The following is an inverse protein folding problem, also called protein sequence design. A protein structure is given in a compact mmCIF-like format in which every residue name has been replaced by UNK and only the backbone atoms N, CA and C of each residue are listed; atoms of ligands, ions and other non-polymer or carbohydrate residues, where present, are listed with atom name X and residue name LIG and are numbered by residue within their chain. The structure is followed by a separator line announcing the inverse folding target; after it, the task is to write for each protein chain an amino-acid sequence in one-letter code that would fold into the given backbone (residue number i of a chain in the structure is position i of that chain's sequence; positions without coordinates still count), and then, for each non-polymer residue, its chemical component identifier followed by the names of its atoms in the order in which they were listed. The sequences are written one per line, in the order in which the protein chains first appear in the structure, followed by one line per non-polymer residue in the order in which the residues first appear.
data_IF_443966430386
#
_entry.id   IF_443966430386
#
_cell.length_a   1.000
_cell.length_b   1.000
_cell.length_c   1.000
_cell.angle_alpha   90.00
_cell.angle_beta   90.00
_cell.angle_gamma   90.00
#
_symmetry.space_group_name_H-M   'P 1'
#
loop_
_entity.id
_entity.type
_entity.pdbx_description
1 polymer ?
#
# COMPACT_ATOMS: atom_id res chain seq x y z
N UNK A 1 6.62 -9.01 4.75
CA UNK A 1 7.68 -9.74 5.55
C UNK A 1 7.27 -11.22 5.44
N UNK A 2 7.53 -12.05 4.47
CA UNK A 2 7.28 -13.50 4.30
C UNK A 2 8.33 -14.80 4.51
N UNK A 3 8.24 -15.31 4.66
CA UNK A 3 9.24 -16.60 4.62
C UNK A 3 10.79 -16.28 4.03
N UNK A 4 11.76 -16.69 4.86
CA UNK A 4 12.63 -16.53 3.88
C UNK A 4 13.17 -16.88 2.82
N UNK A 5 13.75 -15.78 1.48
CA UNK A 5 13.96 -17.06 0.33
C UNK A 5 15.27 -17.14 0.15
N UNK A 6 16.20 -16.72 1.02
CA UNK A 6 18.22 -16.71 0.87
C UNK A 6 17.96 -17.97 0.95
N UNK A 7 17.83 -19.75 1.00
CA UNK A 7 17.55 -20.62 1.25
C UNK A 7 17.98 -21.17 -0.85
N UNK A 8 16.93 -20.80 -1.74
CA UNK A 8 16.23 -20.73 -3.10
C UNK A 8 17.56 -19.90 -3.70
N UNK A 9 17.93 -18.57 -3.65
CA UNK A 9 19.55 -17.80 -3.95
C UNK A 9 19.82 -17.10 -3.29
N UNK A 10 21.09 -16.78 -3.43
CA UNK A 10 21.33 -15.50 -2.26
C UNK A 10 21.51 -13.87 -3.05
N UNK A 11 20.96 -13.91 -4.30
CA UNK A 11 21.05 -12.51 -4.65
C UNK A 11 19.11 -12.47 -4.42
N UNK A 12 18.59 -13.41 -4.86
CA UNK A 12 17.15 -13.40 -4.93
C UNK A 12 16.73 -12.77 -2.99
N UNK A 13 17.55 -13.58 -2.57
CA UNK A 13 17.61 -12.87 -0.60
C UNK A 13 17.91 -11.77 -0.73
N UNK A 14 18.74 -11.34 -1.06
CA UNK A 14 19.51 -9.41 -1.00
C UNK A 14 18.06 -8.86 -1.60
N UNK A 15 17.78 -9.50 -3.04
CA UNK A 15 16.40 -8.89 -3.48
C UNK A 15 15.19 -8.32 -2.42
N UNK A 16 15.02 -9.66 -1.78
CA UNK A 16 13.59 -9.40 -1.11
C UNK A 16 13.85 -8.71 -0.02
N UNK A 17 14.89 -8.78 0.14
CA UNK A 17 15.15 -7.87 2.06
C UNK A 17 15.83 -6.76 1.57
N UNK A 18 15.82 -6.01 0.25
CA UNK A 18 15.80 -4.47 -0.07
C UNK A 18 14.33 -3.84 -0.29
N UNK A 19 13.17 -5.61 -1.46
CA UNK A 19 12.24 -4.85 -1.06
C UNK A 19 11.07 -4.80 -0.12
N UNK A 20 11.28 -5.31 1.21
CA UNK A 20 11.26 -5.79 2.27
C UNK A 20 11.21 -4.42 3.28
N UNK A 21 12.47 -3.44 2.37
CA UNK A 21 12.78 -2.73 3.64
C UNK A 21 13.41 -3.06 4.91
N UNK A 22 13.59 -4.70 4.92
CA UNK A 22 14.46 -4.77 6.00
C UNK A 22 15.63 -4.35 6.47
N UNK A 23 15.80 -3.06 7.14
CA UNK A 23 16.86 -2.93 7.71
C UNK A 23 17.89 -3.45 7.84
N UNK A 24 17.59 -4.52 8.73
CA UNK A 24 18.31 -5.60 9.18
C UNK A 24 19.51 -5.75 8.47
N UNK A 25 19.16 -6.52 7.46
CA UNK A 25 20.21 -7.09 6.66
C UNK A 25 20.55 -6.50 5.37
N UNK A 26 20.81 -5.14 5.34
CA UNK A 26 21.22 -4.26 4.51
C UNK A 26 22.16 -3.58 5.85
N UNK A 27 21.89 -3.10 6.85
CA UNK A 27 22.85 -2.06 7.67
C UNK A 27 23.19 -2.72 8.56
N UNK A 28 24.55 -2.54 8.82
CA UNK A 28 25.10 -3.14 10.12
C UNK A 28 24.73 -1.98 11.08
N UNK A 29 24.16 -2.59 11.97
CA UNK A 29 23.53 -1.72 13.45
C UNK A 29 24.56 -1.50 14.44
N UNK A 30 25.76 -1.32 14.64
CA UNK A 30 26.57 -1.55 15.42
C UNK A 30 26.78 0.30 15.27
N UNK A 31 27.09 0.67 16.56
CA UNK A 31 28.18 1.78 17.08
C UNK A 31 26.61 3.04 16.83
N UNK A 32 25.51 2.44 17.45
CA UNK A 32 24.18 3.57 17.78
C UNK A 32 23.39 3.83 16.17
N UNK A 33 23.96 3.35 15.44
CA UNK A 33 23.15 3.56 14.03
C UNK A 33 21.30 2.96 14.19
N UNK A 34 21.66 2.05 15.01
CA UNK A 34 20.15 1.87 15.35
C UNK A 34 19.06 2.83 15.82
N UNK A 35 20.29 3.39 16.91
CA UNK A 35 19.01 4.88 17.42
C UNK A 35 18.69 5.74 16.39
N UNK A 36 19.70 5.96 15.59
CA UNK A 36 19.32 7.19 14.52
C UNK A 36 18.23 6.63 13.61
N UNK A 37 18.59 4.86 13.10
CA UNK A 37 16.85 4.84 12.68
C UNK A 37 15.39 5.39 13.25
N UNK A 38 15.97 4.27 14.79
CA UNK A 38 14.62 4.74 15.46
C UNK A 38 14.20 6.22 15.28
N UNK A 39 14.79 7.28 15.99
CA UNK A 39 15.05 8.26 15.89
C UNK A 39 14.18 9.30 14.50
N UNK A 40 15.34 8.82 13.28
CA UNK A 40 14.27 9.22 12.43
C UNK A 40 12.90 8.60 12.06
N UNK A 41 12.59 7.41 12.55
CA UNK A 41 11.64 7.05 12.39
C UNK A 41 10.37 7.48 13.19
N UNK A 42 10.81 7.83 14.20
CA UNK A 42 9.77 8.83 14.78
C UNK A 42 9.75 9.97 14.39
N UNK A 43 10.41 10.57 13.81
CA UNK A 43 10.50 12.05 13.08
C UNK A 43 9.59 11.70 12.29
N UNK A 44 9.70 10.76 11.53
CA UNK A 44 8.33 10.22 10.29
C UNK A 44 6.92 10.20 10.24
N UNK A 45 7.04 9.42 11.60
CA UNK A 45 5.45 9.25 12.39
C UNK A 45 5.09 10.57 12.99
N UNK A 46 5.95 11.48 13.41
CA UNK A 46 5.55 12.90 14.46
C UNK A 46 4.92 13.47 13.03
N UNK A 47 5.71 13.29 11.59
CA UNK A 47 5.26 14.61 10.40
C UNK A 47 4.42 14.07 10.13
N UNK A 48 3.68 12.10 9.92
CA UNK A 48 2.50 11.53 9.56
C UNK A 48 1.49 11.78 10.40
N UNK A 49 1.54 12.22 11.54
CA UNK A 49 0.31 12.50 12.63
C UNK A 49 0.05 13.76 12.18
N UNK A 50 1.10 14.80 12.35
CA UNK A 50 0.58 16.15 12.18
C UNK A 50 -0.10 16.19 10.64
N UNK A 51 0.33 15.85 9.60
CA UNK A 51 0.01 16.06 8.26
C UNK A 51 -1.66 15.49 8.62
N UNK A 52 -1.75 14.04 8.98
CA UNK A 52 -3.45 13.62 9.54
C UNK A 52 -4.14 14.37 10.70
N UNK A 53 -3.34 15.23 11.01
CA UNK A 53 -4.74 15.62 12.10
C UNK A 53 -5.31 17.24 10.83
N UNK A 54 -4.31 17.63 10.26
CA UNK A 54 -4.39 18.91 9.80
C UNK A 54 -5.41 18.33 8.84
N UNK A 55 -5.54 17.44 8.22
CA UNK A 55 -6.69 16.93 6.98
C UNK A 55 -7.79 16.20 7.51
N UNK A 56 -7.78 15.87 8.80
CA UNK A 56 -8.94 15.05 9.41
C UNK A 56 -10.06 16.60 9.91
N UNK A 57 -9.01 18.01 10.36
CA UNK A 57 -9.69 18.97 11.03
C UNK A 57 -9.95 20.10 10.29
N UNK A 58 -9.51 19.46 8.76
CA UNK A 58 -10.00 20.40 7.70
C UNK A 58 -9.06 21.77 7.47
N UNK A 59 -8.32 21.96 8.33
CA UNK A 59 -7.27 23.40 8.52
C UNK A 59 -6.77 23.18 7.49
N UNK A 60 -6.76 22.51 6.35
CA UNK A 60 -5.77 22.95 4.96
C UNK A 60 -7.11 24.01 4.15
N UNK A 61 -8.33 23.67 4.18
CA UNK A 61 -9.45 24.03 3.66
C UNK A 61 -9.48 25.58 4.75
N UNK A 62 -9.55 25.78 6.13
CA UNK A 62 -9.97 26.86 6.48
C UNK A 62 -8.73 27.81 6.71
N UNK A 63 -7.99 27.57 6.52
CA UNK A 63 -6.17 28.10 6.57
C UNK A 63 -5.71 28.03 4.71
N UNK A 64 -6.28 27.94 4.36
CA UNK A 64 -5.48 27.97 2.55
C UNK A 64 -5.24 29.38 2.27
N UNK A 65 -4.91 30.23 3.19
CA UNK A 65 -4.53 31.67 2.68
C UNK A 65 -2.96 31.54 3.10
N UNK A 66 -2.56 30.95 3.91
CA UNK A 66 -1.36 31.26 4.71
C UNK A 66 -0.45 29.81 3.77
N UNK A 67 0.76 29.91 3.30
CA UNK A 67 2.03 28.94 2.26
C UNK A 67 1.86 28.16 3.25
N UNK A 68 2.26 27.65 4.49
CA UNK A 68 2.40 26.58 5.32
C UNK A 68 1.41 25.51 5.22
N UNK A 69 -0.22 25.70 5.29
CA UNK A 69 -0.87 25.44 4.97
C UNK A 69 -1.63 24.86 3.35
N UNK A 70 -1.13 25.49 2.76
CA UNK A 70 -0.84 25.66 1.18
C UNK A 70 0.42 23.98 1.02
N UNK A 71 1.81 23.96 1.62
CA UNK A 71 2.46 23.14 1.39
C UNK A 71 2.31 21.97 2.13
N UNK A 72 1.64 22.03 3.53
CA UNK A 72 0.80 20.42 4.06
C UNK A 72 -0.01 19.44 2.97
N UNK A 73 -0.87 20.38 2.44
CA UNK A 73 -1.77 19.77 1.56
C UNK A 73 -0.92 19.08 0.10
N UNK A 74 -0.12 20.01 -0.34
CA UNK A 74 0.72 19.78 -1.43
C UNK A 74 1.42 18.09 -0.88
N UNK A 75 1.93 18.02 -0.02
CA UNK A 75 2.81 17.12 0.82
C UNK A 75 1.98 16.32 1.15
N UNK A 76 0.68 16.44 1.70
CA UNK A 76 0.35 15.72 1.81
C UNK A 76 -0.49 14.61 1.00
N UNK A 77 -0.94 14.71 -0.26
CA UNK A 77 -1.14 14.64 -1.68
C UNK A 77 -0.46 13.46 -2.60
N UNK A 78 0.97 13.93 -1.84
CA UNK A 78 2.59 12.94 -2.60
C UNK A 78 2.80 11.87 -1.39
N UNK A 79 2.91 12.63 -0.14
CA UNK A 79 3.27 11.49 1.28
C UNK A 79 2.41 10.38 1.57
N UNK A 80 1.42 10.84 1.77
CA UNK A 80 0.29 10.10 2.28
C UNK A 80 0.17 8.49 1.94
N UNK A 81 0.07 8.44 0.91
CA UNK A 81 0.14 7.01 0.34
C UNK A 81 1.40 6.58 -0.01
N UNK A 82 2.89 7.26 0.93
CA UNK A 82 3.71 6.77 0.87
C UNK A 82 4.38 6.05 2.19
N UNK A 83 4.23 7.29 3.21
CA UNK A 83 3.94 7.15 4.52
C UNK A 83 2.94 6.27 5.22
N UNK A 84 1.77 6.30 4.48
CA UNK A 84 0.22 5.46 4.91
C UNK A 84 0.40 3.93 4.47
N UNK A 85 0.64 3.67 3.35
CA UNK A 85 0.94 2.44 2.77
C UNK A 85 2.38 1.79 2.88
N UNK A 86 3.66 2.41 2.20
CA UNK A 86 4.87 1.91 1.88
C UNK A 86 5.76 1.57 3.34
N UNK A 87 5.41 2.67 4.02
CA UNK A 87 6.32 2.68 5.34
C UNK A 87 5.56 2.36 6.21
N UNK A 88 4.65 1.50 6.57
CA UNK A 88 4.08 0.59 6.86
C UNK A 88 4.95 -0.71 7.37
N UNK A 89 5.78 -1.01 6.03
CA UNK A 89 6.61 -2.14 6.39
C UNK A 89 8.06 -2.03 6.89
N UNK A 90 8.52 -1.16 6.88
CA UNK A 90 9.57 -0.60 8.00
C UNK A 90 9.40 0.03 9.32
N UNK A 91 8.32 0.82 9.69
CA UNK A 91 7.94 1.56 10.89
C UNK A 91 7.73 0.74 11.70
N UNK A 92 6.40 -0.39 11.72
CA UNK A 92 5.75 -1.22 12.51
C UNK A 92 6.98 -2.24 13.40
N UNK A 93 7.74 -2.99 12.00
CA UNK A 93 8.67 -3.40 12.77
C UNK A 93 9.88 -3.02 13.81
N UNK A 94 10.47 -1.83 13.20
CA UNK A 94 11.33 -1.12 13.69
C UNK A 94 10.56 -0.61 15.37
N UNK A 95 9.90 -0.30 15.63
CA UNK A 95 8.93 0.27 16.54
C UNK A 95 8.74 -0.87 17.35
N UNK A 96 8.24 -2.17 17.14
CA UNK A 96 8.63 -3.91 17.41
C UNK A 96 9.75 -4.19 17.80
N UNK A 97 10.94 -3.78 17.45
CA UNK A 97 12.46 -4.56 17.73
C UNK A 97 12.35 -3.51 18.58
N UNK A 98 12.54 -2.76 19.79
CA UNK A 98 12.49 -1.90 20.76
C UNK A 98 12.06 -2.85 21.80
N UNK A 99 11.03 -3.83 21.80
CA UNK A 99 10.28 -4.91 23.06
C UNK A 99 10.78 -6.17 22.49
N UNK A 100 12.62 -6.14 21.67
CA UNK A 100 13.25 -7.60 21.46
C UNK A 100 14.33 -7.29 22.59
N UNK A 101 13.99 -8.37 23.62
CA UNK A 101 15.20 -8.51 24.64
C UNK A 101 15.54 -9.76 24.99
N UNK A 102 16.26 -10.65 24.16
CA UNK A 102 16.29 -12.03 24.07
C UNK A 102 17.68 -12.48 24.59
N UNK A 103 18.49 -11.62 24.81
CA UNK A 103 19.94 -12.07 25.45
C UNK A 103 19.93 -11.77 26.73
N UNK A 104 20.33 -12.37 27.82
CA UNK A 104 20.64 -12.03 29.36
C UNK A 104 21.71 -12.48 29.78
N UNK A 105 22.34 -11.52 30.38
CA UNK A 105 23.68 -11.96 31.66
C UNK A 105 23.34 -12.95 32.59
N UNK A 106 22.08 -12.72 33.33
CA UNK A 106 21.97 -13.16 34.53
C UNK A 106 20.43 -14.33 34.55
N UNK A 107 20.11 -14.66 35.61
CA UNK A 107 18.68 -14.84 35.79
C UNK A 107 17.14 -14.21 35.64
N UNK A 108 17.65 -12.53 35.81
CA UNK A 108 16.80 -11.51 36.53
C UNK A 108 16.61 -11.10 34.66
N UNK A 109 14.84 -10.57 34.41
CA UNK A 109 14.64 -10.26 33.42
C UNK A 109 14.87 -8.69 32.99
N UNK A 110 15.56 -7.82 34.34
CA UNK A 110 16.26 -6.93 34.20
C UNK A 110 17.62 -6.50 33.78
N UNK A 111 18.48 -7.74 33.53
CA UNK A 111 19.92 -8.05 33.19
C UNK A 111 19.83 -8.92 31.81
N UNK A 112 18.72 -8.39 31.40
CA UNK A 112 18.42 -8.54 29.89
C UNK A 112 18.86 -7.24 28.76
N UNK A 113 19.58 -7.63 27.58
CA UNK A 113 19.70 -6.57 26.85
C UNK A 113 19.15 -6.90 25.01
N UNK A 114 19.46 -5.58 24.70
CA UNK A 114 18.40 -5.36 23.75
C UNK A 114 19.45 -6.13 22.71
N UNK A 115 18.26 -7.15 21.30
CA UNK A 115 18.82 -8.04 20.46
C UNK A 115 19.87 -7.14 19.55
N UNK A 116 19.62 -5.83 19.54
CA UNK A 116 20.40 -5.14 18.38
C UNK A 116 21.80 -4.19 19.07
N UNK A 117 21.90 -4.12 20.13
CA UNK A 117 22.62 -3.39 21.05
C UNK A 117 22.69 -3.86 22.60
N UNK A 118 23.98 -3.96 22.98
CA UNK A 118 24.21 -5.11 24.28
C UNK A 118 24.91 -3.88 25.04
N UNK A 119 25.08 -2.67 24.94
CA UNK A 119 24.87 -1.78 25.59
C UNK A 119 24.20 -1.19 26.44
N UNK A 120 22.83 -1.35 26.11
CA UNK A 120 21.41 -0.73 27.25
C UNK A 120 20.88 -2.16 27.09
N UNK A 121 21.00 -1.98 28.43
CA UNK A 121 19.99 -3.17 29.22
C UNK A 121 18.49 -2.55 29.12
N UNK A 122 17.57 -3.82 29.30
CA UNK A 122 16.18 -3.67 28.65
C UNK A 122 15.21 -2.91 30.07
N UNK A 123 14.45 -2.69 29.86
CA UNK A 123 13.69 -1.86 30.37
C UNK A 123 14.30 -0.79 31.78
N UNK A 124 15.31 -0.49 31.15
CA UNK A 124 15.82 0.38 32.56
C UNK A 124 16.25 1.91 31.39
N UNK A 125 16.51 3.02 32.12
CA UNK A 125 16.81 4.21 31.72
C UNK A 125 15.89 4.92 30.44
N UNK A 126 17.24 5.03 28.86
CA UNK A 126 16.40 5.47 28.09
C UNK A 126 16.11 4.30 27.41
N UNK A 127 16.03 2.70 27.03
CA UNK A 127 15.63 1.74 26.93
C UNK A 127 13.97 2.01 27.60
N UNK A 128 13.69 2.17 28.20
CA UNK A 128 12.26 2.44 29.16
C UNK A 128 11.46 3.68 28.32
N UNK A 129 12.19 4.66 27.95
CA UNK A 129 11.80 5.82 27.58
C UNK A 129 11.15 5.47 25.99
N UNK A 130 12.12 4.87 25.45
CA UNK A 130 11.95 4.69 23.55
C UNK A 130 11.01 3.80 23.98
N UNK A 131 10.73 2.53 24.41
CA UNK A 131 9.74 1.54 24.57
C UNK A 131 8.33 2.44 24.98
N UNK A 132 8.39 3.17 26.16
CA UNK A 132 7.11 4.16 26.33
C UNK A 132 6.57 4.41 24.77
N UNK A 133 8.28 5.31 24.32
CA UNK A 133 7.85 6.42 22.94
C UNK A 133 7.24 5.81 21.87
N UNK A 134 8.07 3.81 21.95
CA UNK A 134 7.50 3.29 20.20
C UNK A 134 6.10 2.82 20.59
N UNK A 135 5.60 2.12 21.76
CA UNK A 135 3.84 2.10 22.29
C UNK A 135 3.02 3.43 21.80
N UNK A 136 3.27 4.61 22.17
CA UNK A 136 2.64 5.48 21.93
C UNK A 136 2.65 5.38 20.35
N UNK A 137 3.86 5.90 19.50
CA UNK A 137 3.93 5.93 18.25
C UNK A 137 3.04 4.85 17.45
N UNK A 138 2.89 3.59 17.83
CA UNK A 138 1.96 2.26 17.54
C UNK A 138 0.92 2.71 17.06
N UNK A 139 0.31 2.91 18.63
CA UNK A 139 -0.92 3.16 19.02
C UNK A 139 -1.39 4.57 18.22
N UNK A 140 -0.67 5.55 17.86
CA UNK A 140 -1.11 6.71 17.18
C UNK A 140 -1.35 6.36 15.49
N UNK A 141 -0.25 6.10 15.37
CA UNK A 141 0.02 5.46 13.58
C UNK A 141 -0.57 4.70 13.35
N UNK A 142 -0.76 3.72 13.44
CA UNK A 142 -1.74 2.52 12.66
C UNK A 142 -3.18 2.93 12.71
N UNK A 143 -3.48 3.93 13.99
CA UNK A 143 -5.24 3.75 13.62
C UNK A 143 -5.72 4.80 12.57
N UNK A 144 -4.69 6.09 12.94
CA UNK A 144 -4.32 6.89 11.68
C UNK A 144 -4.14 6.37 10.54
N UNK A 145 -3.07 5.78 10.05
CA UNK A 145 -2.86 5.33 8.97
C UNK A 145 -4.44 4.51 8.20
N UNK A 146 -4.46 3.66 9.29
CA UNK A 146 -5.99 2.79 8.46
C UNK A 146 -7.03 3.99 8.40
N UNK A 147 -7.25 4.61 9.12
CA UNK A 147 -8.41 5.89 8.72
C UNK A 147 -8.67 6.50 7.60
N UNK A 148 -7.21 7.43 7.89
CA UNK A 148 -6.69 8.62 6.66
C UNK A 148 -6.36 7.72 4.99
N UNK A 149 -6.11 6.63 5.15
CA UNK A 149 -5.95 5.98 3.61
C UNK A 149 -7.34 5.55 2.83
N UNK A 150 -8.54 5.62 3.32
CA UNK A 150 -9.90 6.21 2.61
C UNK A 150 -10.07 7.49 2.76
N UNK A 151 -9.88 8.16 3.38
CA UNK A 151 -9.87 9.73 3.34
C UNK A 151 -9.39 10.11 2.38
N UNK A 152 -8.02 10.34 2.27
CA UNK A 152 -6.61 10.51 1.15
C UNK A 152 -7.88 10.07 -0.33
N UNK A 153 -8.24 8.91 -0.29
CA UNK A 153 -8.58 8.15 -1.78
C UNK A 153 -10.14 8.95 -2.15
N UNK A 154 -11.16 9.59 -0.94
CA UNK A 154 -11.92 10.54 -1.53
C UNK A 154 -11.58 11.79 -1.54
N UNK A 155 -10.50 12.66 -1.09
CA UNK A 155 -9.91 13.49 -1.66
C UNK A 155 -9.62 13.88 -3.19
N UNK A 156 -9.23 12.65 -3.30
CA UNK A 156 -8.67 12.50 -4.69
C UNK A 156 -9.76 12.22 -6.40
N UNK A 157 -10.22 13.38 -6.48
CA UNK A 157 -10.72 14.02 -8.02
C UNK A 157 -10.58 12.60 -8.98
N UNK A 158 -9.53 12.45 -9.58
CA UNK A 158 -8.99 12.49 -10.66
C UNK A 158 -8.36 10.52 -10.43
N UNK A 159 -9.05 10.21 -9.67
CA UNK A 159 -8.63 8.76 -8.97
C UNK A 159 -9.94 7.61 -9.60
N UNK A 160 -9.62 7.44 -10.51
CA UNK A 160 -10.90 6.22 -11.11
C UNK A 160 -11.22 4.92 -10.62
N UNK A 161 -9.40 4.63 -10.39
CA UNK A 161 -9.75 3.28 -9.51
C UNK A 161 -9.75 3.67 -7.85
N UNK A 162 -10.72 3.28 -7.47
CA UNK A 162 -11.31 3.32 -6.16
C UNK A 162 -10.64 2.23 -5.05
N UNK A 163 -10.17 2.11 -3.80
CA UNK A 163 -10.55 0.66 -3.30
C UNK A 163 -11.43 0.88 -2.55
N UNK A 164 -12.25 0.10 -1.76
CA UNK A 164 -13.31 -0.64 -0.91
C UNK A 164 -12.86 -0.48 0.68
N UNK A 165 -13.10 0.70 1.19
CA UNK A 165 -12.39 1.01 3.11
C UNK A 165 -12.45 -0.18 3.66
N UNK A 166 -13.20 -0.95 3.71
CA UNK A 166 -13.27 -2.22 4.34
C UNK A 166 -11.88 -3.12 4.09
N UNK A 167 -11.77 -2.98 2.65
CA UNK A 167 -10.59 -4.07 2.26
C UNK A 167 -9.25 -3.58 2.75
N UNK A 168 -9.34 -2.42 2.81
CA UNK A 168 -8.19 -1.77 3.59
C UNK A 168 -7.71 -2.10 4.94
N UNK A 169 -9.41 -1.99 5.54
CA UNK A 169 -8.76 -1.92 6.78
C UNK A 169 -8.51 -3.36 7.40
N UNK A 170 -9.41 -4.60 6.11
CA UNK A 170 -8.79 -6.17 6.39
C UNK A 170 -7.32 -5.97 6.04
N UNK A 171 -6.99 -5.42 4.95
CA UNK A 171 -5.15 -5.53 4.51
C UNK A 171 -4.86 -4.95 5.89
N UNK A 172 -5.21 -3.84 6.52
CA UNK A 172 -3.99 -3.51 7.47
C UNK A 172 -3.93 -4.03 8.56
N UNK A 173 -5.10 -4.93 9.18
CA UNK A 173 -4.80 -5.41 10.41
C UNK A 173 -4.08 -7.13 9.74
N UNK A 174 -4.43 -7.88 8.00
CA UNK A 174 -3.65 -8.80 8.17
C UNK A 174 -1.85 -8.50 8.21
N UNK A 175 -1.75 -7.13 7.68
CA UNK A 175 -0.17 -6.66 7.65
C UNK A 175 0.04 -6.92 9.34
N UNK A 176 -0.45 -6.26 10.04
CA UNK A 176 0.17 -6.14 11.52
C UNK A 176 -0.11 -7.74 11.88
N UNK A 177 -1.04 -8.33 11.84
CA UNK A 177 -0.85 -9.59 12.28
C UNK A 177 0.16 -10.78 11.49
N UNK A 178 0.81 -10.48 10.49
CA UNK A 178 1.85 -10.81 9.87
C UNK A 178 2.90 -10.44 10.36
N UNK A 179 3.79 -8.93 10.47
CA UNK A 179 4.31 -8.54 11.34
C UNK A 179 4.78 -8.90 12.54
N UNK A 180 3.45 -8.98 13.58
CA UNK A 180 3.74 -9.10 14.60
C UNK A 180 4.12 -10.99 15.01
N UNK A 181 3.24 -12.08 13.74
CA UNK A 181 3.71 -13.40 13.83
C UNK A 181 5.23 -13.62 13.26
N UNK A 182 5.85 -12.97 12.11
CA UNK A 182 7.22 -12.82 12.26
C UNK A 182 8.27 -12.60 13.37
N UNK A 183 7.88 -11.75 13.78
CA UNK A 183 8.44 -10.90 15.43
C UNK A 183 8.77 -11.77 16.96
N UNK A 184 7.09 -12.29 16.45
CA UNK A 184 6.94 -13.35 18.15
C UNK A 184 6.95 -15.20 17.41
N UNK A 185 6.48 -15.53 16.72
CA UNK A 185 6.78 -16.70 16.09
C UNK A 185 7.55 -17.44 15.46
N UNK A 186 8.19 -16.49 14.53
CA UNK A 186 9.57 -16.77 13.72
C UNK A 186 10.60 -16.88 14.79
N UNK A 187 10.52 -15.94 16.16
CA UNK A 187 11.53 -16.34 17.03
C UNK A 187 11.65 -17.62 17.54
N UNK A 188 10.22 -18.15 17.77
CA UNK A 188 9.59 -19.44 18.95
C UNK A 188 10.21 -20.92 18.21
N UNK A 189 9.73 -20.85 16.85
CA UNK A 189 9.49 -22.02 15.60
C UNK A 189 9.07 -21.74 14.59
N UNK A 190 10.49 -21.55 13.41
CA UNK A 190 10.77 -21.16 11.99
C UNK A 190 9.60 -21.83 11.24
N UNK A 191 9.52 -23.14 11.67
CA UNK A 191 8.46 -23.84 10.39
C UNK A 191 7.12 -23.67 10.95
N UNK A 192 6.75 -23.20 12.43
CA UNK A 192 5.40 -23.44 12.36
C UNK A 192 4.87 -21.88 12.02
N UNK A 193 5.63 -20.85 12.00
CA UNK A 193 5.72 -19.62 11.30
C UNK A 193 5.53 -19.73 10.14
N UNK A 194 5.95 -20.58 9.30
CA UNK A 194 5.78 -20.30 7.83
C UNK A 194 4.34 -21.02 7.43
N UNK A 195 4.10 -22.05 8.35
CA UNK A 195 2.58 -23.23 8.01
C UNK A 195 1.36 -21.71 8.28
N UNK A 196 2.12 -21.19 9.84
CA UNK A 196 0.87 -20.46 10.26
C UNK A 196 0.58 -19.41 9.02
N UNK A 197 1.96 -18.47 8.25
CA UNK A 197 1.89 -17.95 7.41
C UNK A 197 1.16 -18.00 5.95
N UNK A 198 1.01 -19.64 6.05
CA UNK A 198 0.83 -20.51 4.90
C UNK A 198 -0.93 -19.84 4.31
N UNK A 199 -1.61 -20.65 6.01
CA UNK A 199 -3.05 -20.42 6.36
C UNK A 199 -3.14 -19.30 6.05
N UNK A 200 -2.83 -18.00 7.13
CA UNK A 200 -3.43 -16.81 6.71
C UNK A 200 -3.30 -16.34 5.65
N UNK A 201 -2.69 -16.31 4.29
CA UNK A 201 -2.50 -16.04 3.19
C UNK A 201 -2.92 -16.26 2.39
N UNK A 202 -3.75 -18.09 2.61
CA UNK A 202 -4.77 -18.58 1.86
C UNK A 202 -6.37 -17.85 2.51
N UNK A 203 -6.29 -17.89 3.59
CA UNK A 203 -7.65 -17.24 4.10
C UNK A 203 -7.84 -15.72 3.49
N UNK A 204 -7.32 -15.27 2.98
CA UNK A 204 -6.59 -13.81 2.49
C UNK A 204 -7.50 -13.73 1.30
N UNK A 205 -6.61 -14.74 0.51
CA UNK A 205 -7.06 -15.12 -0.87
C UNK A 205 -8.83 -15.05 -1.38
N UNK A 206 -8.87 -16.53 -0.24
CA UNK A 206 -10.16 -16.55 0.02
C UNK A 206 -11.34 -15.82 0.00
N UNK A 207 -10.78 -14.86 1.30
CA UNK A 207 -11.68 -13.55 1.65
C UNK A 207 -11.45 -12.45 0.19
N UNK A 208 -10.72 -12.79 -0.36
CA UNK A 208 -10.47 -11.50 -1.37
C UNK A 208 -11.20 -11.91 -2.50
N UNK A 209 -11.31 -13.39 -2.95
CA UNK A 209 -12.13 -14.09 -3.92
C UNK A 209 -13.89 -13.30 -3.85
N UNK A 210 -14.27 -13.63 -2.51
CA UNK A 210 -15.41 -13.31 -1.92
C UNK A 210 -15.86 -11.30 -2.02
N UNK A 211 -14.57 -10.84 -1.45
CA UNK A 211 -14.63 -8.96 -1.34
C UNK A 211 -13.91 -8.74 -2.27
N UNK A 212 -14.46 -8.29 -3.37
CA UNK A 212 -14.00 -7.39 -4.86
C UNK A 212 -13.29 -6.15 -4.05
N UNK A 213 -12.09 -6.17 -3.93
CA UNK A 213 -11.40 -5.13 -3.28
C UNK A 213 -11.35 -3.67 -3.98
N UNK A 214 -11.12 -3.96 -5.55
CA UNK A 214 -11.10 -2.70 -6.59
C UNK A 214 -12.76 -2.15 -6.69
N UNK A 215 -12.87 -1.64 -7.68
CA UNK A 215 -14.04 -1.25 -8.56
C UNK A 215 -13.79 -1.04 -9.66
N UNK A 216 -12.31 -1.76 -10.21
CA UNK A 216 -11.91 -2.54 -11.19
C UNK A 216 -11.69 -3.92 -11.34
N UNK A 217 -12.22 -4.80 -12.17
CA UNK A 217 -12.32 -6.17 -12.22
C UNK A 217 -10.75 -6.55 -12.55
N UNK A 218 -10.08 -6.22 -13.43
CA UNK A 218 -8.79 -6.55 -13.73
C UNK A 218 -7.58 -5.89 -12.41
N UNK A 219 -7.83 -5.45 -11.74
CA UNK A 219 -6.77 -4.79 -10.60
C UNK A 219 -7.13 -6.11 -9.56
N UNK A 220 -8.64 -6.31 -9.41
CA UNK A 220 -8.74 -7.28 -8.68
C UNK A 220 -8.38 -8.87 -9.06
N UNK A 221 -8.19 -9.18 -10.38
CA UNK A 221 -7.56 -10.46 -10.99
C UNK A 221 -6.28 -10.41 -10.78
N UNK A 222 -5.38 -9.42 -10.97
CA UNK A 222 -4.36 -9.35 -10.20
C UNK A 222 -3.96 -9.01 -9.07
N UNK A 223 -4.44 -8.35 -8.31
CA UNK A 223 -4.19 -8.32 -6.78
C UNK A 223 -4.17 -9.93 -6.64
N UNK A 224 -5.10 -11.06 -7.15
CA UNK A 224 -5.66 -12.23 -6.26
C UNK A 224 -4.42 -13.20 -7.36
N UNK A 225 -4.28 -13.25 -8.32
CA UNK A 225 -2.91 -13.78 -8.91
C UNK A 225 -1.82 -13.61 -8.19
N UNK A 226 -1.35 -11.82 -7.73
CA UNK A 226 -0.21 -12.04 -6.48
C UNK A 226 0.20 -12.24 -5.42
N UNK A 227 -1.45 -12.87 -4.78
CA UNK A 227 -1.51 -13.00 -3.48
C UNK A 227 -1.59 -14.55 -3.76
N UNK A 228 -1.79 -15.30 -4.83
CA UNK A 228 -1.99 -16.87 -5.14
C UNK A 228 -0.09 -16.91 -4.84
N UNK A 229 0.48 -16.03 -5.66
CA UNK A 229 2.14 -15.99 -6.27
C UNK A 229 3.03 -15.87 -4.53
N UNK A 230 2.46 -14.95 -3.81
CA UNK A 230 3.09 -14.89 -2.32
C UNK A 230 2.36 -16.77 -1.66
N UNK A 231 1.53 -16.84 -2.27
CA UNK A 231 1.29 -18.74 -1.34
C UNK A 231 2.17 -19.69 -1.92
N UNK A 232 2.20 -19.70 -3.22
CA UNK A 232 3.36 -20.45 -3.91
C UNK A 232 4.77 -20.12 -3.18
N UNK A 233 5.02 -19.06 -3.22
CA UNK A 233 6.57 -18.84 -2.70
C UNK A 233 6.96 -19.15 -1.45
N UNK A 234 5.70 -19.23 -0.61
CA UNK A 234 5.69 -19.81 1.10
C UNK A 234 5.54 -20.88 1.20
N UNK A 235 4.94 -21.69 0.21
CA UNK A 235 4.75 -22.99 -0.11
C UNK A 235 6.10 -23.86 -0.34
N UNK A 236 6.94 -23.05 -1.27
CA UNK A 236 8.03 -23.19 -2.04
C UNK A 236 8.92 -23.52 -0.41
N UNK A 237 9.23 -22.25 -0.34
CA UNK A 237 10.17 -22.00 1.14
C UNK A 237 10.29 -22.93 2.35
N UNK A 238 8.52 -23.29 2.40
CA UNK A 238 8.22 -24.73 3.87
C UNK A 238 8.88 -25.89 3.24
N UNK A 239 9.35 -26.16 1.55
CA UNK A 239 9.31 -27.60 1.35
C UNK A 239 11.13 -27.48 1.33
N UNK A 240 11.31 -26.16 1.09
CA UNK A 240 12.83 -26.15 0.90
C UNK A 240 13.68 -26.49 2.08
N UNK A 241 12.82 -26.04 3.27
CA UNK A 241 13.32 -26.20 4.90
C UNK A 241 13.56 -27.84 4.96
N UNK A 242 11.91 -28.60 4.67
CA UNK A 242 11.75 -29.78 5.09
C UNK A 242 12.33 -30.75 4.38
N UNK A 243 12.56 -30.61 2.78
CA UNK A 243 13.10 -31.88 2.26
C UNK A 243 14.96 -31.88 1.64
N UNK A 244 15.62 -30.56 1.49
CA UNK A 244 16.73 -30.21 1.71
C UNK A 244 16.96 -30.66 0.11
N UNK A 245 15.54 -30.10 -0.33
CA UNK A 245 16.47 -30.30 -2.04
C UNK A 245 17.45 -29.57 -2.50
N UNK A 246 17.70 -29.58 -3.75
CA UNK A 246 18.56 -28.74 -4.44
C UNK A 246 18.24 -27.39 -4.93
N UNK A 247 19.07 -26.29 -4.18
CA UNK A 247 18.69 -25.05 -4.71
C UNK A 247 18.50 -24.86 -6.03
N UNK A 248 18.91 -25.39 -6.87
CA UNK A 248 18.68 -25.03 -8.52
C UNK A 248 17.26 -25.63 -8.96
N UNK A 249 16.97 -26.71 -8.22
CA UNK A 249 15.47 -27.53 -8.34
C UNK A 249 14.02 -26.55 -8.19
N UNK A 250 14.60 -25.94 -6.86
CA UNK A 250 13.53 -25.07 -6.09
C UNK A 250 13.84 -23.83 -7.06
N UNK A 251 14.58 -23.58 -7.67
CA UNK A 251 14.80 -21.64 -8.39
C UNK A 251 14.09 -22.57 -9.82
N UNK A 252 14.18 -23.53 -10.35
CA UNK A 252 13.52 -23.85 -11.37
C UNK A 252 11.98 -23.82 -11.49
N UNK A 253 11.40 -24.62 -9.91
CA UNK A 253 9.93 -24.36 -9.39
C UNK A 253 9.56 -23.33 -9.47
N UNK A 254 10.46 -22.49 -8.60
CA UNK A 254 9.69 -20.90 -8.71
C UNK A 254 8.97 -20.48 -10.00
N UNK A 255 10.68 -20.15 -10.43
CA UNK A 255 10.03 -19.59 -12.45
C UNK A 255 9.21 -20.15 -12.79
N UNK A 256 8.63 -21.59 -13.03
CA UNK A 256 7.55 -22.30 -13.57
C UNK A 256 6.40 -22.26 -12.86
N UNK A 257 6.62 -22.20 -11.62
CA UNK A 257 5.35 -21.38 -10.79
C UNK A 257 4.52 -19.60 -11.31
N UNK A 258 5.77 -19.07 -11.42
CA UNK A 258 5.40 -17.79 -11.92
C UNK A 258 5.15 -17.50 -13.71
N UNK A 259 5.74 -18.44 -13.93
CA UNK A 259 5.11 -18.58 -15.23
C UNK A 259 3.44 -19.12 -15.54
N UNK A 260 3.12 -19.86 -14.91
CA UNK A 260 1.82 -20.68 -14.67
C UNK A 260 0.82 -19.45 -14.65
N UNK A 261 1.10 -18.98 -13.39
CA UNK A 261 -0.13 -17.94 -12.81
C UNK A 261 -0.06 -16.75 -13.57
N UNK A 262 1.00 -16.23 -14.74
CA UNK A 262 0.82 -15.23 -15.32
C UNK A 262 0.43 -15.65 -16.38
N UNK A 263 0.20 -16.49 -17.13
CA UNK A 263 -0.07 -16.92 -18.36
C UNK A 263 -1.33 -17.50 -18.09
N UNK A 264 -2.40 -17.66 -16.87
CA UNK A 264 -3.29 -18.58 -16.69
C UNK A 264 -4.08 -16.86 -16.11
N UNK A 265 -3.47 -15.56 -15.28
CA UNK A 265 -3.59 -14.21 -15.83
C UNK A 265 -3.98 -13.97 -16.85
N UNK A 266 -3.06 -13.59 -17.64
CA UNK A 266 -3.30 -13.48 -19.24
C UNK A 266 -4.30 -13.76 -19.91
N UNK A 267 -4.38 -15.31 -19.80
CA UNK A 267 -5.77 -16.06 -20.25
C UNK A 267 -6.69 -15.67 -19.76
N UNK A 268 -7.29 -15.48 -18.32
CA UNK A 268 -8.50 -14.47 -18.21
C UNK A 268 -8.54 -13.86 -17.99
N UNK A 269 -7.77 -12.66 -18.55
CA UNK A 269 -7.67 -11.40 -18.37
C UNK A 269 -8.44 -10.69 -19.79
N UNK A 270 -7.36 -11.72 -21.22
CA UNK A 270 -8.26 -11.95 -22.25
C UNK A 270 -10.06 -12.41 -22.29
N UNK A 271 -9.75 -13.63 -21.69
CA UNK A 271 -11.27 -14.02 -22.15
C UNK A 271 -12.47 -13.40 -21.28
N UNK A 272 -12.16 -12.69 -19.88
CA UNK A 272 -13.49 -12.45 -18.83
C UNK A 272 -13.50 -10.62 -18.58
N UNK A 273 -12.37 -10.33 -18.90
CA UNK A 273 -11.82 -8.63 -18.59
C UNK A 273 -11.14 -8.07 -20.11
N UNK A 274 -12.28 -8.03 -20.59
CA UNK A 274 -11.56 -6.40 -21.37
C UNK A 274 -11.44 -5.43 -21.11
N UNK A 275 -10.68 -4.56 -21.78
CA UNK A 275 -10.09 -2.83 -21.07
C UNK A 275 -11.25 -2.23 -21.18
N UNK A 276 -12.22 -2.31 -20.17
CA UNK A 276 -13.20 -1.16 -19.70
C UNK A 276 -12.75 0.23 -19.17
N UNK A 277 -11.72 0.76 -18.92
CA UNK A 277 -11.26 2.28 -19.17
C UNK A 277 -11.13 2.74 -20.10
N UNK A 278 -12.61 3.36 -20.31
CA UNK A 278 -12.82 4.07 -21.57
C UNK A 278 -12.60 5.74 -20.56
N UNK A 279 -11.13 5.67 -21.34
CA UNK A 279 -11.04 6.96 -21.03
C UNK A 279 -11.71 8.14 -22.15
N UNK A 280 -12.71 9.15 -21.74
CA UNK A 280 -13.28 9.77 -22.73
C UNK A 280 -11.97 10.24 -23.51
N UNK A 281 -12.91 9.70 -24.54
CA UNK A 281 -12.24 9.75 -26.10
C UNK A 281 -12.11 11.35 -26.49
N UNK A 282 -10.75 12.00 -25.71
CA UNK A 282 -10.88 13.25 -26.17
C UNK A 282 -11.32 14.22 -27.17
N UNK A 283 -12.41 14.67 -26.80
CA UNK A 283 -12.99 15.93 -27.84
C UNK A 283 -12.46 16.00 -28.96
N UNK A 284 -12.24 15.17 -30.21
CA UNK A 284 -11.46 15.79 -31.22
C UNK A 284 -11.73 16.85 -31.46
N UNK A 285 -10.84 17.62 -31.36
CA UNK A 285 -10.19 18.84 -31.17
C UNK A 285 -10.08 19.62 -32.66
N UNK A 286 -9.73 18.54 -33.86
CA UNK A 286 -10.07 18.63 -35.11
C UNK A 286 -12.07 18.66 -35.58
N UNK A 287 -12.31 17.99 -34.94
CA UNK A 287 -13.93 18.42 -34.87
C UNK A 287 -14.76 19.36 -34.65
N UNK A 288 -14.28 19.87 -33.47
CA UNK A 288 -14.24 21.38 -32.97
C UNK A 288 -13.76 22.45 -33.87
N UNK A 289 -12.81 22.74 -34.51
CA UNK A 289 -12.07 23.36 -35.35
C UNK A 289 -12.79 22.84 -36.74
N UNK A 290 -12.99 22.03 -37.34
CA UNK A 290 -14.17 21.71 -38.41
C UNK A 290 -15.21 22.85 -37.89
N UNK A 291 -16.29 22.05 -36.92
CA UNK A 291 -16.99 23.07 -36.65
C UNK A 291 -16.84 24.57 -36.77
N UNK A 292 -15.81 24.85 -36.33
CA UNK A 292 -15.77 26.26 -36.02
C UNK A 292 -15.35 26.92 -37.83
N UNK A 293 -14.58 26.38 -38.00
CA UNK A 293 -14.26 26.60 -39.25
C UNK A 293 -14.92 26.68 -40.97
N UNK A 294 -15.33 25.46 -40.22
CA UNK A 294 -16.59 24.97 -42.04
C UNK A 294 -17.74 26.03 -41.88
N UNK A 295 -18.26 26.14 -40.53
CA UNK A 295 -19.73 27.36 -40.66
C UNK A 295 -19.43 28.55 -41.33
N UNK A 296 -18.15 28.96 -41.35
CA UNK A 296 -17.92 30.32 -42.29
C UNK A 296 -18.70 30.13 -43.97
N UNK A 297 -18.24 28.53 -44.46
CA UNK A 297 -18.78 28.49 -45.68
C UNK A 297 -20.62 28.44 -46.08
N UNK A 298 -21.23 27.84 -45.16
CA UNK A 298 -22.81 27.80 -44.78
C UNK A 298 -23.57 28.70 -44.78
N UNK A 299 -23.49 28.94 -43.51
CA UNK A 299 -23.86 30.38 -42.92
C UNK A 299 -24.63 30.89 -43.61
N UNK A 300 -24.39 31.94 -45.05
CA UNK A 300 -24.62 32.93 -45.36
C UNK A 300 -25.81 32.32 -46.32
N UNK A 301 -26.32 31.30 -46.79
CA UNK A 301 -27.29 30.56 -47.37
C UNK A 301 -28.76 29.75 -47.02
N UNK A 302 -28.64 29.70 -45.45
CA UNK A 302 -29.92 29.30 -44.96
C UNK A 302 -30.28 30.62 -43.72
N UNK A 303 -29.54 31.62 -43.78
CA UNK A 303 -30.23 32.76 -42.74
C UNK A 303 -31.24 33.06 -43.27
N UNK A 304 -31.29 33.34 -45.33
CA UNK A 304 -32.26 33.95 -45.86
C UNK A 304 -33.16 32.93 -46.29
N UNK A 305 -33.29 31.87 -45.52
CA UNK A 305 -34.70 31.04 -45.64
C UNK A 305 -35.15 31.02 -44.57
N UNK A 306 -35.12 31.54 -43.66
CA UNK A 306 -35.88 31.50 -41.93
C UNK A 306 -36.16 33.00 -41.55
N UNK A 307 -36.23 33.69 -42.68
CA UNK A 307 -37.15 35.03 -42.07
C UNK A 307 -38.22 35.14 -42.67
N UNK A 308 -39.55 34.35 -42.47
CA UNK A 308 -40.91 34.34 -42.81
C UNK A 308 -41.32 36.09 -42.30
N UNK A 309 -41.75 36.59 -43.30
CA UNK A 309 -42.35 37.87 -43.23
C UNK A 309 -43.65 37.48 -41.97
N UNK A 310 -43.52 38.54 -41.10
CA UNK A 310 -43.99 38.48 -39.94
C UNK A 310 -45.18 39.57 -39.99
N UNK A 311 -46.18 39.14 -40.89
CA UNK A 311 -47.50 40.05 -41.90
C UNK A 311 -48.61 39.05 -41.28
N UNK A 312 -48.99 37.67 -40.77
CA UNK A 312 -50.34 37.13 -40.74
C UNK A 312 -50.62 36.87 -39.41
N UNK A 313 -49.61 37.46 -37.94
CA UNK A 313 -50.72 37.45 -36.52
C UNK A 313 -51.57 38.65 -36.14
N UNK A 314 -52.12 38.37 -37.03
CA UNK A 314 -53.55 39.37 -36.91
C UNK A 314 -54.64 38.33 -36.94
N UNK A 315 -55.51 38.00 -35.79
CA UNK A 315 -56.73 37.55 -35.82
C UNK A 315 -56.76 36.02 -35.24
N UNK A 316 -56.38 35.71 -34.05
CA UNK A 316 -57.66 34.98 -33.34
C UNK A 316 -58.00 35.39 -31.94
N UNK A 317 -58.37 36.54 -31.97
CA UNK A 317 -59.41 36.29 -30.17
C UNK A 317 -60.92 36.14 -31.22
N UNK A 318 -61.16 35.56 -29.75
CA UNK A 318 -62.95 35.25 -29.78
C UNK A 318 -63.11 33.43 -30.45
N UNK A 319 -62.71 32.96 -29.37
CA UNK A 319 -64.43 32.19 -28.33
C UNK A 319 -63.91 31.91 -27.40
#
# INVERSE_FOLDING_TARGET
MGPDISYLNSTLGKISNLLALELKNIIDFRNGIFWIIVDAVYGLIALWVSMSAVIIFRLDEKYSRFFLFRLIDWLADFMMPILGSLCFIPFVPICLDIFVCDHSIGDNFTDSFLSYDCYYFCWKDEHLIYAILSFFALLCYEPLAVFCRPLWQELQPMLHVKSSPYFLMVKTVIQVLLIAMNKTVRRAQDITHRILFIFVMIFYVVFLLKFKPYNYPRFNLWQNLSLIGVVWLAILSTIALGVKVNSIILTILLFIGWLIIVLYGLYIQKKKYPSLLFRKKHHDITSLFKFAFTFGKHSHKALNKIIPSSNSLERQDKN
#
